data_IF_784520290082
#
_entry.id   IF_784520290082
#
_cell.length_a   1.000
_cell.length_b   1.000
_cell.length_c   1.000
_cell.angle_alpha   90.00
_cell.angle_beta   90.00
_cell.angle_gamma   90.00
#
_symmetry.space_group_name_H-M   'P 1'
#
loop_
_entity.id
_entity.type
_entity.pdbx_description
1 polymer ?
#
# COMPACT_ATOMS: atom_id res chain seq x y z
N UNK A 1 -7.32 20.44 11.58
CA UNK A 1 -7.08 19.17 12.40
C UNK A 1 -5.57 19.34 11.47
N UNK A 2 -4.56 19.07 12.14
CA UNK A 2 -3.13 18.88 11.65
C UNK A 2 -2.58 17.57 10.85
N UNK A 3 -3.12 16.78 10.70
CA UNK A 3 -3.10 15.26 9.84
C UNK A 3 -4.62 15.02 9.50
N UNK A 4 -4.45 14.00 8.17
CA UNK A 4 -5.50 13.08 7.77
C UNK A 4 -5.00 11.77 7.99
N UNK A 5 -5.94 10.82 8.39
CA UNK A 5 -5.19 9.34 8.39
C UNK A 5 -6.12 8.83 7.26
N UNK A 6 -5.67 7.66 6.82
CA UNK A 6 -6.19 6.25 6.29
C UNK A 6 -5.96 5.07 6.97
N UNK A 7 -6.86 4.14 6.71
CA UNK A 7 -6.59 2.86 7.27
C UNK A 7 -7.31 1.70 6.54
N UNK A 8 -6.61 0.91 5.94
CA UNK A 8 -6.73 0.18 5.87
C UNK A 8 -6.60 -1.72 6.32
N UNK A 9 -7.31 -2.86 6.27
CA UNK A 9 -7.40 -4.29 6.43
C UNK A 9 -7.76 -4.97 5.28
N UNK A 10 -6.99 -5.76 4.90
CA UNK A 10 -7.39 -6.95 3.68
C UNK A 10 -6.71 -8.48 4.59
N UNK A 11 -7.80 -9.32 4.35
CA UNK A 11 -7.67 -10.81 5.00
C UNK A 11 -7.02 -11.52 3.54
N UNK A 12 -6.55 -12.68 3.63
CA UNK A 12 -6.05 -13.84 3.17
C UNK A 12 -6.93 -15.06 2.20
N UNK A 13 -8.70 -14.43 2.68
CA UNK A 13 -9.08 -15.72 2.56
C UNK A 13 -9.89 -15.75 0.60
N UNK A 14 -9.51 -14.38 0.14
CA UNK A 14 -10.09 -14.39 -1.03
C UNK A 14 -8.51 -15.24 -2.01
N UNK A 15 -9.34 -15.82 -2.59
CA UNK A 15 -8.30 -16.37 -3.88
C UNK A 15 -8.14 -15.66 -5.19
N UNK A 16 -7.42 -14.81 -4.77
CA UNK A 16 -6.98 -13.81 -6.01
C UNK A 16 -5.62 -13.99 -7.25
N UNK A 17 -5.66 -13.67 -8.50
CA UNK A 17 -4.54 -13.71 -8.71
C UNK A 17 -3.53 -12.47 -8.65
N UNK A 18 -2.97 -12.49 -7.66
CA UNK A 18 -2.29 -11.54 -6.84
C UNK A 18 -1.08 -10.79 -8.30
N UNK A 19 -0.23 -11.58 -8.66
CA UNK A 19 0.64 -11.53 -10.24
C UNK A 19 -0.22 -10.23 -11.00
N UNK A 20 -1.11 -10.71 -11.80
CA UNK A 20 -2.15 -10.09 -12.24
C UNK A 20 -2.50 -8.53 -11.79
N UNK A 21 -3.30 -8.80 -10.85
CA UNK A 21 -3.27 -7.37 -10.50
C UNK A 21 -2.51 -6.78 -9.94
N UNK A 22 -1.33 -7.58 -9.39
CA UNK A 22 0.09 -6.51 -9.50
C UNK A 22 0.56 -5.53 -10.59
N UNK A 23 0.29 -6.13 -12.06
CA UNK A 23 0.97 -5.88 -13.15
C UNK A 23 -0.06 -5.06 -13.69
N UNK A 24 -1.29 -4.91 -13.34
CA UNK A 24 -2.13 -3.69 -13.96
C UNK A 24 -2.24 -3.02 -13.21
N UNK A 25 -1.83 -2.71 -11.78
CA UNK A 25 -2.24 -2.07 -10.87
C UNK A 25 -0.86 -0.93 -9.82
N UNK A 26 0.09 -1.91 -9.86
CA UNK A 26 0.74 -1.59 -9.32
C UNK A 26 2.51 -0.93 -9.84
N UNK A 27 3.58 -0.61 -9.73
CA UNK A 27 4.59 -0.30 -10.10
C UNK A 27 5.29 -1.62 -10.69
N UNK A 28 6.05 -1.19 -11.47
CA UNK A 28 7.13 -2.33 -11.80
C UNK A 28 7.91 -2.75 -10.86
N UNK A 29 8.35 -1.81 -9.71
CA UNK A 29 9.34 -2.48 -8.14
C UNK A 29 8.36 -2.70 -7.79
N UNK A 30 7.15 -2.41 -7.54
CA UNK A 30 6.62 -3.42 -6.61
C UNK A 30 6.18 -4.53 -7.01
N UNK A 31 5.80 -4.45 -8.32
CA UNK A 31 5.38 -6.10 -8.94
C UNK A 31 6.56 -6.72 -8.78
N UNK A 32 7.83 -6.55 -8.57
CA UNK A 32 9.08 -7.32 -8.79
C UNK A 32 9.33 -7.75 -7.15
N UNK A 33 9.23 -6.71 -6.33
CA UNK A 33 9.01 -6.80 -5.24
C UNK A 33 8.46 -7.95 -4.66
N UNK A 34 7.34 -8.29 -5.44
CA UNK A 34 6.33 -9.60 -5.13
C UNK A 34 6.51 -10.97 -5.79
N UNK A 35 6.93 -10.43 -6.93
CA UNK A 35 7.91 -11.73 -7.64
C UNK A 35 9.00 -12.44 -7.18
N UNK A 36 9.75 -11.44 -6.39
CA UNK A 36 11.41 -11.93 -6.31
C UNK A 36 11.20 -12.72 -4.62
N UNK A 37 9.94 -12.57 -4.17
CA UNK A 37 9.59 -13.54 -3.00
C UNK A 37 9.08 -14.77 -3.04
N UNK A 38 9.61 -16.26 -2.55
CA UNK A 38 9.11 -17.34 -2.15
C UNK A 38 7.36 -17.64 -2.70
N UNK A 39 6.71 -18.54 -3.02
CA UNK A 39 5.59 -18.37 -3.67
C UNK A 39 4.67 -18.23 -2.92
N UNK A 40 4.97 -18.96 -1.43
CA UNK A 40 3.94 -19.24 -0.24
C UNK A 40 4.04 -17.53 0.70
N UNK A 41 4.80 -16.56 0.14
CA UNK A 41 5.10 -15.27 0.57
C UNK A 41 4.21 -14.13 -0.69
N UNK A 42 4.07 -14.49 -1.85
CA UNK A 42 3.71 -13.55 -2.43
C UNK A 42 2.17 -12.96 -2.36
N UNK A 43 1.44 -13.80 -1.71
CA UNK A 43 0.19 -13.12 -1.42
C UNK A 43 0.36 -12.23 -0.10
N UNK A 44 0.91 -12.72 0.66
CA UNK A 44 1.23 -11.58 1.85
C UNK A 44 1.79 -10.55 1.33
N UNK A 45 2.65 -10.26 0.69
CA UNK A 45 3.58 -9.38 -0.03
C UNK A 45 2.69 -8.41 -1.02
N UNK A 46 1.43 -9.09 -1.88
CA UNK A 46 0.90 -8.33 -2.09
C UNK A 46 -0.53 -7.60 -1.10
N UNK A 47 -1.00 -8.65 -0.91
CA UNK A 47 -2.24 -7.65 0.06
C UNK A 47 -1.24 -6.35 1.48
N UNK A 48 0.44 -6.98 1.43
CA UNK A 48 0.78 -5.40 2.33
C UNK A 48 0.40 -4.35 1.38
N UNK A 49 1.23 -4.51 0.30
CA UNK A 49 0.98 -3.51 -0.97
C UNK A 49 -0.47 -3.16 -1.20
N UNK A 50 -1.22 -3.71 -1.09
CA UNK A 50 -2.66 -3.48 -1.31
C UNK A 50 -3.06 -2.28 -0.95
N UNK A 51 -2.83 -3.07 0.79
CA UNK A 51 -3.60 -2.20 2.12
C UNK A 51 -2.81 -0.54 2.18
N UNK A 52 -1.74 -0.88 2.06
CA UNK A 52 -0.22 0.34 1.70
C UNK A 52 -1.03 1.35 0.61
N UNK A 53 -1.41 0.75 -0.53
CA UNK A 53 -1.81 2.19 -1.35
C UNK A 53 -3.33 2.33 -1.31
N UNK A 54 -4.54 1.87 -0.80
CA UNK A 54 -5.76 1.86 0.03
C UNK A 54 -5.88 2.93 0.77
N UNK A 55 -4.68 2.69 2.11
CA UNK A 55 -4.49 3.49 3.37
C UNK A 55 -4.28 4.97 2.66
N UNK A 56 -3.13 4.94 2.02
CA UNK A 56 -2.76 6.24 1.20
C UNK A 56 -3.75 6.73 0.47
N UNK A 57 -4.98 6.30 -0.10
CA UNK A 57 -5.95 6.78 -1.05
C UNK A 57 -6.44 7.36 0.19
N UNK A 58 -7.36 6.65 1.18
CA UNK A 58 -7.79 7.33 1.92
C UNK A 58 -7.25 8.32 2.49
N UNK A 59 -5.99 8.53 2.53
CA UNK A 59 -5.69 9.26 3.78
C UNK A 59 -5.91 11.05 2.82
N UNK A 60 -5.99 11.01 1.76
CA UNK A 60 -6.37 12.15 0.74
C UNK A 60 -8.04 12.38 0.80
N UNK A 61 -8.69 11.41 0.80
CA UNK A 61 -9.82 11.16 0.54
C UNK A 61 -10.65 10.77 -0.68
N UNK A 62 -9.34 9.97 -1.19
CA UNK A 62 -10.10 9.15 -2.40
C UNK A 62 -9.72 7.71 -2.29
N UNK A 63 -10.54 6.89 -3.23
CA UNK A 63 -10.81 5.22 -3.34
C UNK A 63 -9.72 5.04 -4.91
N UNK A 64 -10.38 3.99 -5.00
CA UNK A 64 -9.49 3.13 -6.38
C UNK A 64 -9.88 4.00 -7.88
N UNK A 65 -11.20 4.71 -7.82
CA UNK A 65 -10.62 5.23 -9.23
C UNK A 65 -9.79 6.38 -9.24
N UNK A 66 -9.35 7.06 -8.25
CA UNK A 66 -7.90 7.96 -8.34
C UNK A 66 -6.50 7.11 -8.84
N UNK A 67 -6.23 5.74 -8.76
CA UNK A 67 -5.58 4.95 -9.16
C UNK A 67 -4.39 4.68 -8.35
N UNK A 68 -4.25 3.33 -7.95
CA UNK A 68 -3.43 2.59 -6.91
C UNK A 68 -2.07 2.88 -7.17
N UNK A 69 -1.70 3.06 -8.94
CA UNK A 69 -0.35 3.40 -9.34
C UNK A 69 -0.19 5.20 -8.53
N UNK A 70 -0.95 6.30 -8.14
CA UNK A 70 -1.00 7.42 -7.52
C UNK A 70 0.22 7.42 -6.31
N UNK A 71 0.61 6.27 -5.74
CA UNK A 71 1.59 6.00 -4.52
C UNK A 71 2.36 4.88 -4.96
N UNK A 72 3.55 5.20 -4.93
CA UNK A 72 4.46 3.88 -4.45
C UNK A 72 4.72 3.25 -3.73
N UNK A 73 5.63 1.90 -3.25
CA UNK A 73 5.68 1.83 -1.62
C UNK A 73 6.65 0.70 -1.70
N UNK A 74 7.70 1.04 -0.76
CA UNK A 74 9.03 0.30 -0.61
C UNK A 74 8.73 -0.03 0.52
N UNK A 75 9.14 -1.54 0.50
CA UNK A 75 8.70 -2.47 1.61
C UNK A 75 9.54 -2.38 3.09
N UNK A 76 11.11 -2.33 2.48
CA UNK A 76 12.11 -2.94 3.82
C UNK A 76 12.75 -1.34 4.03
N UNK A 77 13.39 -1.60 5.07
CA UNK A 77 13.30 -2.34 6.15
C UNK A 77 11.70 -2.69 6.85
N UNK A 78 10.76 -1.21 6.99
CA UNK A 78 9.80 -1.19 7.15
C UNK A 78 9.00 -0.40 5.65
N UNK A 79 7.70 -0.11 5.65
CA UNK A 79 6.78 0.26 4.36
C UNK A 79 7.35 1.99 4.55
N UNK A 80 7.87 2.15 3.21
CA UNK A 80 7.55 4.07 3.02
C UNK A 80 7.64 3.84 1.91
N UNK A 81 6.85 5.41 1.71
CA UNK A 81 6.68 6.08 0.71
C UNK A 81 7.38 6.38 -0.01
N UNK A 82 7.53 6.05 -1.30
CA UNK A 82 8.72 6.61 -2.28
C UNK A 82 8.35 7.49 -3.40
N UNK A 83 6.92 7.46 -4.02
CA UNK A 83 6.37 7.93 -4.87
C UNK A 83 4.79 8.88 -4.42
N UNK A 84 4.59 10.08 -3.88
CA UNK A 84 3.18 10.22 -4.25
C UNK A 84 2.84 11.43 -5.05
N UNK A 85 1.71 12.12 -4.73
CA UNK A 85 0.40 12.94 -5.59
C UNK A 85 1.17 14.33 -5.28
N UNK A 86 2.00 15.32 -5.84
CA UNK A 86 3.12 16.55 -5.94
C UNK A 86 1.51 17.46 -5.23
N UNK A 87 0.34 17.34 -5.55
CA UNK A 87 -0.56 18.30 -5.48
C UNK A 87 -1.35 17.70 -3.87
N UNK A 88 -0.58 16.55 -2.93
CA UNK A 88 -0.86 16.16 -2.00
C UNK A 88 0.60 16.67 -1.35
N UNK A 89 1.34 17.43 -1.40
CA UNK A 89 2.57 17.49 -1.22
C UNK A 89 3.74 16.56 -0.98
N UNK A 90 3.48 15.72 -1.71
CA UNK A 90 4.70 14.55 -1.84
C UNK A 90 4.70 13.63 -1.17
N UNK A 91 6.08 12.47 -1.35
CA UNK A 91 5.76 11.50 -0.40
C UNK A 91 6.42 11.84 1.16
N UNK A 92 7.29 13.03 0.89
CA UNK A 92 7.53 13.29 2.66
C UNK A 92 7.03 14.05 3.71
N UNK A 93 5.60 13.89 2.75
CA UNK A 93 4.07 14.68 4.02
C UNK A 93 3.49 13.08 4.47
N UNK A 94 3.73 12.06 4.00
CA UNK A 94 3.32 10.75 4.21
C UNK A 94 4.07 10.37 5.19
N UNK A 95 3.52 8.93 6.16
CA UNK A 95 4.14 8.38 7.10
C UNK A 95 3.36 6.74 6.75
N UNK A 96 3.84 5.41 6.70
CA UNK A 96 3.54 4.38 6.36
C UNK A 96 3.81 3.21 7.83
N UNK A 97 3.09 2.62 7.97
CA UNK A 97 2.63 1.70 9.00
C UNK A 97 2.09 0.27 8.65
N UNK A 98 2.79 -0.92 8.87
CA UNK A 98 1.73 -1.60 8.86
C UNK A 98 1.58 -2.78 9.93
N UNK A 99 0.64 -3.27 10.10
CA UNK A 99 0.69 -4.32 11.59
C UNK A 99 -0.32 -5.74 10.60
N UNK A 100 0.82 -6.66 11.15
CA UNK A 100 0.24 -8.07 10.47
C UNK A 100 0.10 -9.18 11.78
N UNK A 101 -0.95 -9.48 11.37
CA UNK A 101 -1.82 -10.51 11.96
C UNK A 101 -1.50 -11.77 12.16
N UNK A 102 -0.85 -12.82 13.29
CA UNK A 102 -0.86 -14.16 13.39
C UNK A 102 -1.82 -14.92 12.22
N UNK A 103 -3.10 -14.26 12.36
CA UNK A 103 -4.36 -14.94 11.55
C UNK A 103 -3.38 -14.41 10.05
N UNK A 104 -2.96 -13.73 9.93
CA UNK A 104 -2.81 -13.61 8.23
C UNK A 104 -3.26 -12.49 7.67
N UNK A 105 -4.37 -12.21 8.27
CA UNK A 105 -4.86 -10.73 8.06
C UNK A 105 -3.49 -9.30 8.07
N UNK A 106 -3.81 -8.04 7.37
CA UNK A 106 -2.60 -7.32 6.98
C UNK A 106 -3.69 -5.90 7.32
N UNK A 107 -3.49 -4.89 8.14
CA UNK A 107 -3.29 -3.91 8.00
C UNK A 107 -2.40 -2.95 8.15
N UNK A 108 -2.94 -1.68 7.26
CA UNK A 108 -1.99 -0.54 7.05
C UNK A 108 -2.35 0.89 7.41
N UNK A 109 -1.65 1.37 8.08
CA UNK A 109 -1.88 2.94 8.61
C UNK A 109 -1.11 3.84 7.61
N UNK A 110 -2.10 4.96 7.06
CA UNK A 110 -1.20 6.46 6.58
C UNK A 110 -1.23 7.12 7.17
N UNK A 111 -0.70 7.87 7.48
CA UNK A 111 -0.47 9.32 8.22
C UNK A 111 -0.03 10.33 7.40
N UNK A 112 -0.70 11.15 6.71
CA UNK A 112 -0.63 12.51 6.15
C UNK A 112 -0.62 13.83 6.62
N UNK A 113 0.57 14.76 6.83
CA UNK A 113 0.23 15.93 7.68
C UNK A 113 0.16 17.02 6.33
N UNK A 114 -1.01 17.75 6.78
CA UNK A 114 -2.06 19.11 6.22
C UNK A 114 -0.66 19.97 6.01
N UNK A 115 -1.19 20.65 5.17
CA UNK A 115 -0.45 22.17 4.87
C UNK A 115 -0.76 23.06 6.39
#
# INVERSE_FOLDING_TARGET
MKYAIGVDIEDRARHLKALDLANHYFSKDETNAIKRVENHKRMRTFFRLWSLKEAALKSIGEGLPFGLDAFEFELAPSPRIVHAPPEWGGAKRFKAHTIESTTGSCAALVIRKRA
#
